data_IF_148650203886
#
_entry.id   IF_148650203886
#
_cell.length_a   1.000
_cell.length_b   1.000
_cell.length_c   1.000
_cell.angle_alpha   90.00
_cell.angle_beta   90.00
_cell.angle_gamma   90.00
#
_symmetry.space_group_name_H-M   'P 1'
#
loop_
_entity.id
_entity.type
_entity.pdbx_description
1 polymer ?
#
# COMPACT_ATOMS: atom_id res chain seq x y z
N UNK A 1 -34.93 5.83 6.64
CA UNK A 1 -35.08 4.13 7.13
C UNK A 1 -33.47 3.99 7.72
N UNK A 2 -33.33 3.13 8.91
CA UNK A 2 -31.87 2.30 9.32
C UNK A 2 -31.57 1.74 8.12
N UNK A 3 -30.32 1.59 8.53
CA UNK A 3 -29.01 0.57 7.63
C UNK A 3 -29.64 -0.51 8.27
N UNK A 4 -29.78 -1.65 7.64
CA UNK A 4 -29.68 -3.07 8.06
C UNK A 4 -29.07 -4.01 8.85
N UNK A 5 -28.55 -4.45 9.82
CA UNK A 5 -28.07 -4.72 10.36
C UNK A 5 -26.92 -6.00 9.85
N UNK A 6 -27.09 -6.64 8.49
CA UNK A 6 -26.13 -7.21 7.44
C UNK A 6 -25.21 -6.37 7.29
N UNK A 7 -25.10 -5.18 7.11
CA UNK A 7 -24.18 -4.09 6.22
C UNK A 7 -23.19 -4.44 7.13
N UNK A 8 -22.29 -4.87 6.42
CA UNK A 8 -20.36 -4.30 6.79
C UNK A 8 -19.61 -3.54 6.70
N UNK A 9 -20.20 -2.96 4.97
CA UNK A 9 -19.09 -2.25 4.58
C UNK A 9 -20.35 -0.45 4.36
N UNK A 10 -20.11 0.82 5.14
CA UNK A 10 -20.34 1.53 4.71
C UNK A 10 -20.05 3.19 4.13
N UNK A 11 -20.25 3.16 3.23
CA UNK A 11 -19.85 4.55 2.43
C UNK A 11 -20.61 6.14 2.85
N UNK A 12 -19.92 7.28 3.28
CA UNK A 12 -20.61 8.41 3.38
C UNK A 12 -20.13 9.03 2.75
N UNK A 13 -20.51 9.86 1.49
CA UNK A 13 -20.40 10.45 0.48
C UNK A 13 -20.58 12.49 1.00
N UNK A 14 -19.71 12.92 -0.06
CA UNK A 14 -19.84 14.32 0.22
C UNK A 14 -20.24 15.05 0.51
N UNK A 15 -20.44 16.46 1.34
CA UNK A 15 -21.63 16.71 1.86
C UNK A 15 -22.23 16.06 2.92
N UNK A 16 -21.80 14.93 3.20
CA UNK A 16 -22.85 14.44 4.28
C UNK A 16 -22.71 15.09 5.83
N UNK A 17 -23.61 15.62 6.65
CA UNK A 17 -23.47 16.33 7.73
C UNK A 17 -24.42 16.10 9.00
N UNK A 18 -24.42 14.70 9.16
CA UNK A 18 -25.18 14.37 10.89
C UNK A 18 -24.21 13.41 11.38
N UNK A 19 -24.70 13.22 12.84
CA UNK A 19 -24.11 11.98 13.33
C UNK A 19 -24.02 11.32 13.03
N UNK A 20 -23.01 10.49 13.41
CA UNK A 20 -22.48 8.56 12.72
C UNK A 20 -23.23 8.02 13.96
N UNK A 21 -24.22 8.31 14.84
CA UNK A 21 -24.72 7.71 15.74
C UNK A 21 -25.98 6.12 14.89
N UNK A 22 -25.68 6.30 14.18
CA UNK A 22 -27.31 5.57 13.24
C UNK A 22 -26.36 4.02 12.61
N UNK A 23 -25.05 3.93 12.76
CA UNK A 23 -23.68 3.05 12.07
C UNK A 23 -24.11 2.11 12.69
N UNK A 24 -24.40 0.97 12.13
CA UNK A 24 -24.33 -0.25 13.19
C UNK A 24 -23.47 -0.80 13.28
N UNK A 25 -23.50 -1.53 14.52
CA UNK A 25 -22.00 -1.86 14.84
C UNK A 25 -21.64 -3.59 13.81
N UNK A 26 -22.15 -3.77 13.30
CA UNK A 26 -21.69 -5.12 12.39
C UNK A 26 -20.86 -4.68 10.93
N UNK A 27 -20.76 -3.04 11.47
CA UNK A 27 -19.94 -2.01 10.02
C UNK A 27 -17.97 -2.16 10.68
N UNK A 28 -17.82 -3.04 9.66
CA UNK A 28 -16.64 -3.16 9.88
C UNK A 28 -15.35 -2.09 9.05
N UNK A 29 -15.68 -2.51 7.97
CA UNK A 29 -14.98 -1.07 6.78
C UNK A 29 -16.14 0.29 6.65
N UNK A 30 -15.24 1.23 7.06
CA UNK A 30 -15.81 2.62 6.52
C UNK A 30 -15.64 3.40 5.44
N UNK A 31 -15.98 3.96 4.68
CA UNK A 31 -15.28 5.16 4.10
C UNK A 31 -15.84 6.44 4.12
N UNK A 32 -14.98 7.40 4.38
CA UNK A 32 -15.72 8.56 4.48
C UNK A 32 -14.91 9.80 3.38
N UNK A 33 -15.79 10.20 2.49
CA UNK A 33 -15.33 11.44 0.92
C UNK A 33 -15.37 12.71 2.33
N UNK A 34 -15.92 13.74 2.04
CA UNK A 34 -15.25 15.55 2.45
C UNK A 34 -16.29 15.21 3.17
N UNK A 35 -17.22 14.93 4.41
CA UNK A 35 -18.44 15.36 4.86
C UNK A 35 -17.65 16.12 5.97
N UNK A 36 -19.19 16.62 5.91
CA UNK A 36 -19.56 18.23 6.66
C UNK A 36 -19.62 18.06 8.52
N UNK A 37 -20.23 16.75 8.66
CA UNK A 37 -19.76 16.42 10.07
C UNK A 37 -18.71 16.58 10.74
N UNK A 38 -18.46 17.19 11.84
CA UNK A 38 -17.31 17.02 12.50
C UNK A 38 -17.15 16.35 13.24
N UNK A 39 -16.49 15.36 13.08
CA UNK A 39 -16.08 13.92 13.94
C UNK A 39 -14.95 14.21 15.37
N UNK A 40 -15.64 13.66 16.06
CA UNK A 40 -14.63 13.87 17.53
C UNK A 40 -14.16 12.56 17.95
N UNK A 41 -13.37 11.81 19.05
CA UNK A 41 -13.40 10.96 19.39
C UNK A 41 -14.83 10.22 19.83
N UNK A 42 -14.85 8.83 19.37
CA UNK A 42 -16.28 8.76 19.68
C UNK A 42 -17.36 8.63 18.63
N UNK A 43 -17.34 9.20 17.49
CA UNK A 43 -17.92 9.38 16.50
C UNK A 43 -18.35 8.37 15.42
N UNK A 44 -17.34 7.33 15.62
CA UNK A 44 -17.61 5.93 15.01
C UNK A 44 -17.71 4.79 15.74
N UNK A 45 -18.23 4.07 15.28
CA UNK A 45 -18.40 2.60 16.25
C UNK A 45 -16.76 1.95 16.35
N UNK A 46 -17.18 1.28 17.48
CA UNK A 46 -15.90 0.89 18.02
C UNK A 46 -15.43 -0.34 16.77
N UNK A 47 -16.18 -0.77 16.08
CA UNK A 47 -16.16 -1.98 15.62
C UNK A 47 -15.32 -1.99 14.20
N UNK A 48 -15.34 -0.87 13.79
CA UNK A 48 -14.27 -0.60 12.28
C UNK A 48 -12.90 -0.53 12.79
N UNK A 49 -12.68 -2.01 11.54
CA UNK A 49 -11.02 -2.40 11.75
C UNK A 49 -10.50 -1.36 10.17
N UNK A 50 -11.35 -1.21 9.52
CA UNK A 50 -10.90 -0.28 7.81
C UNK A 50 -11.33 0.60 8.02
N UNK A 51 -10.40 2.00 7.41
CA UNK A 51 -11.03 3.26 7.30
C UNK A 51 -10.27 3.90 6.28
N UNK A 52 -11.54 4.05 5.09
CA UNK A 52 -10.77 4.78 3.84
C UNK A 52 -11.67 6.22 4.28
N UNK A 53 -10.32 7.18 3.98
CA UNK A 53 -10.50 8.75 3.76
C UNK A 53 -9.92 9.34 2.79
N UNK A 54 -10.88 9.40 1.59
CA UNK A 54 -11.67 9.98 0.49
C UNK A 54 -11.99 11.51 0.09
N UNK A 55 -11.63 11.62 -1.22
CA UNK A 55 -11.94 12.87 -1.81
C UNK A 55 -11.80 14.29 -1.33
N UNK A 56 -10.55 14.59 -0.66
CA UNK A 56 -10.16 15.86 0.46
C UNK A 56 -10.99 15.55 1.13
N UNK A 57 -10.69 14.99 2.01
CA UNK A 57 -11.02 14.76 3.61
C UNK A 57 -10.63 15.40 4.62
N UNK A 58 -10.81 16.91 5.24
CA UNK A 58 -10.18 17.94 5.90
C UNK A 58 -10.43 17.79 7.10
N UNK A 59 -10.78 16.92 7.93
CA UNK A 59 -10.45 16.72 9.55
C UNK A 59 -9.80 16.04 10.01
N UNK A 60 -9.43 17.02 11.38
CA UNK A 60 -8.29 16.18 12.57
C UNK A 60 -8.74 14.47 12.68
N UNK A 61 -7.45 13.74 12.54
CA UNK A 61 -7.54 12.28 13.04
C UNK A 61 -7.37 11.81 13.88
N UNK A 62 -8.29 12.77 15.02
CA UNK A 62 -7.99 12.07 16.30
C UNK A 62 -9.25 11.04 16.66
N UNK A 63 -10.52 11.36 15.72
CA UNK A 63 -11.83 10.20 16.10
C UNK A 63 -11.47 9.25 15.92
N UNK A 64 -10.28 8.66 14.96
CA UNK A 64 -9.76 7.29 14.58
C UNK A 64 -10.02 6.37 15.81
N UNK A 65 -10.33 5.10 16.70
CA UNK A 65 -10.17 4.93 17.56
C UNK A 65 -9.34 3.58 17.40
N UNK A 66 -9.31 3.24 18.64
CA UNK A 66 -7.87 2.45 18.90
C UNK A 66 -8.01 0.55 18.46
N UNK A 67 -8.73 0.55 17.55
CA UNK A 67 -8.95 -0.41 16.77
C UNK A 67 -9.14 -0.24 15.22
N UNK A 68 -8.56 0.36 14.80
CA UNK A 68 -8.68 0.25 12.90
C UNK A 68 -7.19 0.42 13.31
N UNK A 69 -7.50 -1.29 12.17
CA UNK A 69 -5.46 -1.85 11.53
C UNK A 69 -5.20 -1.31 10.27
N UNK A 70 -6.36 -0.79 9.66
CA UNK A 70 -6.16 -0.36 8.11
C UNK A 70 -6.64 0.69 7.64
N UNK A 71 -5.86 1.84 7.38
CA UNK A 71 -6.07 3.28 7.07
C UNK A 71 -5.61 3.47 5.70
N UNK A 72 -6.66 3.82 5.15
CA UNK A 72 -6.31 4.60 3.45
C UNK A 72 -6.59 5.94 3.62
N UNK A 73 -5.86 6.68 2.89
CA UNK A 73 -5.45 8.44 3.10
C UNK A 73 -5.69 8.54 1.29
N UNK A 74 -6.61 9.16 1.18
CA UNK A 74 -6.70 9.41 -0.55
C UNK A 74 -7.00 11.08 -0.19
N UNK A 75 -6.16 12.28 -1.15
CA UNK A 75 -6.34 13.50 -0.82
C UNK A 75 -6.49 14.55 -0.05
N UNK A 76 -5.93 13.97 0.95
CA UNK A 76 -6.27 14.35 2.69
C UNK A 76 -5.83 15.87 2.05
N UNK A 77 -6.81 16.95 2.83
CA UNK A 77 -6.21 18.22 2.82
C UNK A 77 -5.86 18.95 4.48
N UNK A 78 -6.09 17.74 5.12
CA UNK A 78 -5.63 18.34 6.76
C UNK A 78 -4.24 17.86 6.92
N UNK A 79 -3.26 19.10 7.00
CA UNK A 79 -2.08 18.48 7.32
C UNK A 79 -1.68 17.67 8.71
N UNK A 80 -1.10 16.63 8.11
CA UNK A 80 -1.03 15.21 9.16
C UNK A 80 0.46 15.69 10.18
N UNK A 81 0.71 15.07 11.16
CA UNK A 81 1.34 15.42 12.19
C UNK A 81 1.68 13.98 12.75
N UNK A 82 2.96 13.85 13.02
CA UNK A 82 3.01 12.83 14.19
C UNK A 82 2.23 12.95 15.73
N UNK A 83 1.86 11.64 15.52
CA UNK A 83 0.53 11.08 16.32
C UNK A 83 -1.37 11.56 15.69
N UNK A 84 -0.80 11.81 14.34
CA UNK A 84 -2.52 11.88 13.57
C UNK A 84 -3.01 10.76 13.80
N UNK A 85 -2.40 9.59 13.07
CA UNK A 85 -2.45 8.05 13.23
C UNK A 85 -2.54 7.33 14.24
N UNK A 86 -3.53 6.64 15.17
CA UNK A 86 -3.13 5.66 15.58
C UNK A 86 -2.09 4.47 15.93
N UNK A 87 -1.36 4.44 16.99
CA UNK A 87 -0.61 3.86 17.02
C UNK A 87 -1.43 1.93 17.01
N UNK A 88 -2.55 1.49 16.70
CA UNK A 88 -2.78 0.55 16.18
C UNK A 88 -3.18 -0.09 15.04
N UNK A 89 -2.90 1.00 14.03
CA UNK A 89 -2.72 0.99 12.42
C UNK A 89 -1.83 0.57 12.06
N UNK A 90 -1.41 -0.70 11.56
CA UNK A 90 0.22 -2.00 11.18
C UNK A 90 -0.10 -1.44 9.45
N UNK A 91 -1.33 -1.11 9.23
CA UNK A 91 -1.48 -1.25 7.25
C UNK A 91 -2.08 0.35 7.24
N UNK A 92 -0.68 1.02 5.94
CA UNK A 92 -1.41 2.35 6.39
C UNK A 92 -1.06 2.47 4.06
N UNK A 93 -2.16 3.10 3.62
CA UNK A 93 -2.53 3.09 2.03
C UNK A 93 -2.15 4.62 2.20
N UNK A 94 -1.16 4.98 1.19
CA UNK A 94 -1.25 6.39 0.61
C UNK A 94 -1.80 6.33 -0.83
N UNK A 95 -3.05 7.02 -1.58
CA UNK A 95 -3.33 7.06 -2.39
C UNK A 95 -3.26 8.48 -3.45
N UNK A 96 -3.90 8.22 -4.36
CA UNK A 96 -3.64 9.07 -5.77
C UNK A 96 -3.14 10.41 -5.20
N UNK A 97 -2.62 11.59 -5.82
CA UNK A 97 -2.13 12.40 -5.52
C UNK A 97 -1.87 12.82 -3.83
N UNK A 98 -1.43 12.12 -2.90
CA UNK A 98 -0.80 12.62 -1.84
C UNK A 98 0.14 12.95 -1.64
N UNK A 99 0.39 14.31 -0.76
CA UNK A 99 1.34 15.16 -1.29
C UNK A 99 1.94 15.66 -0.07
N UNK A 100 1.78 15.33 1.13
CA UNK A 100 2.83 15.92 2.27
C UNK A 100 3.77 14.88 2.83
N UNK A 101 4.63 15.31 3.34
CA UNK A 101 6.14 14.28 3.90
C UNK A 101 4.99 13.27 5.35
N UNK A 102 6.01 11.96 5.18
CA UNK A 102 5.80 10.86 5.64
C UNK A 102 6.06 10.63 6.78
N UNK A 103 6.18 11.79 7.60
CA UNK A 103 7.14 11.64 8.81
C UNK A 103 5.61 11.57 9.91
N UNK A 104 4.51 11.51 9.83
CA UNK A 104 3.34 11.33 10.87
C UNK A 104 2.98 10.01 10.49
N UNK A 105 3.38 9.01 9.93
CA UNK A 105 3.88 7.43 9.53
C UNK A 105 3.83 6.85 11.26
N UNK A 106 3.28 6.07 11.64
CA UNK A 106 3.42 5.73 13.11
C UNK A 106 4.24 4.89 13.38
N UNK A 107 5.50 3.95 14.46
CA UNK A 107 6.22 3.61 14.35
C UNK A 107 5.44 2.12 14.40
N UNK A 108 4.47 1.47 14.30
CA UNK A 108 3.15 0.37 14.07
C UNK A 108 3.01 -0.04 12.95
N UNK A 109 3.36 0.81 12.07
CA UNK A 109 3.21 0.57 10.37
C UNK A 109 4.01 -0.44 10.39
N UNK A 110 3.81 -1.63 9.57
CA UNK A 110 4.51 -2.87 9.03
C UNK A 110 4.29 -3.10 7.35
N UNK A 111 3.06 -3.16 7.47
CA UNK A 111 2.94 -2.98 5.77
C UNK A 111 2.26 -1.14 5.02
N UNK A 112 2.68 -0.98 4.02
CA UNK A 112 2.75 0.75 3.26
C UNK A 112 2.37 0.49 1.78
N UNK A 113 1.59 0.88 1.68
CA UNK A 113 0.93 1.07 0.22
C UNK A 113 1.34 2.41 -0.61
N UNK A 114 1.96 2.31 -1.52
CA UNK A 114 2.54 3.91 -1.76
C UNK A 114 1.64 3.75 -3.55
N UNK A 115 0.62 4.60 -3.87
CA UNK A 115 0.30 5.13 -4.99
C UNK A 115 0.82 6.23 -5.87
N UNK A 116 0.32 6.98 -6.55
CA UNK A 116 0.52 7.94 -7.04
C UNK A 116 1.02 9.10 -6.15
N UNK A 117 2.30 9.07 -5.42
CA UNK A 117 2.63 9.76 -4.06
C UNK A 117 3.83 11.51 -5.12
N UNK A 118 2.70 12.14 -4.59
CA UNK A 118 3.73 13.43 -5.38
C UNK A 118 4.54 13.81 -4.22
N UNK A 119 4.51 13.76 -3.10
CA UNK A 119 5.90 14.19 -2.13
C UNK A 119 6.96 13.27 -2.76
N UNK A 120 8.22 14.31 -2.69
CA UNK A 120 9.33 13.67 -3.24
C UNK A 120 9.69 12.69 -2.04
N UNK A 121 10.14 11.44 -2.00
CA UNK A 121 10.65 10.05 -1.13
C UNK A 121 12.07 10.47 -1.43
N UNK A 122 12.50 10.39 0.33
CA UNK A 122 14.40 10.50 -0.10
C UNK A 122 14.26 9.33 0.98
N UNK A 123 15.56 9.04 1.42
CA UNK A 123 16.01 7.84 2.10
C UNK A 123 15.61 8.54 3.38
N UNK A 124 15.15 7.42 4.60
CA UNK A 124 14.32 7.53 5.66
C UNK A 124 13.03 8.40 5.40
N UNK A 125 12.44 8.69 4.92
CA UNK A 125 11.16 9.15 4.48
C UNK A 125 9.98 7.92 4.62
N UNK A 126 9.91 6.70 4.71
CA UNK A 126 9.55 5.90 5.54
C UNK A 126 10.18 4.93 6.57
N UNK A 127 8.90 5.01 7.83
CA UNK A 127 9.72 4.50 9.41
C UNK A 127 10.57 3.00 9.14
N UNK A 128 11.61 3.10 9.97
CA UNK A 128 11.61 1.56 9.99
C UNK A 128 11.49 0.30 10.48
N UNK A 129 10.51 0.66 11.12
CA UNK A 129 8.77 -0.35 10.95
C UNK A 129 8.45 -1.14 9.79
N UNK A 130 8.57 -0.33 8.76
CA UNK A 130 7.88 -1.35 7.36
C UNK A 130 8.65 -2.00 7.40
N UNK A 131 8.30 -3.31 7.05
CA UNK A 131 9.08 -4.48 6.25
C UNK A 131 8.42 -4.73 4.94
N UNK A 132 6.88 -4.86 4.74
CA UNK A 132 6.29 -4.81 3.73
C UNK A 132 6.02 -3.47 2.78
N UNK A 133 6.29 -3.11 1.31
CA UNK A 133 6.43 -1.76 0.68
C UNK A 133 5.74 -2.46 -0.55
N UNK A 134 4.32 -2.01 -0.72
CA UNK A 134 4.04 -2.19 -2.08
C UNK A 134 3.55 -1.16 -2.96
N UNK A 135 3.81 -0.89 -4.40
CA UNK A 135 3.96 0.14 -4.68
C UNK A 135 2.89 0.05 -6.05
N UNK A 136 2.44 0.88 -6.07
CA UNK A 136 1.25 0.71 -7.17
C UNK A 136 1.28 1.41 -8.50
N UNK A 137 0.36 0.92 -9.30
CA UNK A 137 0.30 1.44 -10.92
C UNK A 137 0.93 2.84 -10.95
N UNK A 138 0.53 3.31 -10.05
CA UNK A 138 0.61 5.27 -10.63
C UNK A 138 1.76 5.74 -9.80
N UNK A 139 2.66 4.85 -9.20
CA UNK A 139 3.98 5.05 -8.46
C UNK A 139 5.43 5.29 -9.74
N UNK A 140 5.60 6.50 -9.68
CA UNK A 140 6.66 7.04 -10.92
C UNK A 140 7.86 7.80 -9.92
N UNK A 141 8.15 7.45 -8.95
CA UNK A 141 9.68 7.66 -8.15
C UNK A 141 10.38 6.67 -8.09
N UNK A 142 12.00 7.12 -8.38
CA UNK A 142 13.06 6.70 -7.91
C UNK A 142 13.13 5.54 -6.77
N UNK A 143 13.48 4.16 -6.90
CA UNK A 143 13.39 3.36 -5.78
C UNK A 143 14.26 3.48 -4.71
N UNK A 144 15.51 4.33 -4.89
CA UNK A 144 16.62 4.55 -3.53
C UNK A 144 16.13 4.91 -2.32
N UNK A 145 14.98 5.39 -1.86
CA UNK A 145 14.11 5.86 -1.22
C UNK A 145 13.71 4.81 0.01
N UNK A 146 14.01 3.50 -0.66
CA UNK A 146 13.46 2.65 0.38
C UNK A 146 14.64 1.94 1.17
N UNK A 147 13.90 1.87 2.95
CA UNK A 147 15.49 1.52 3.25
C UNK A 147 15.86 0.25 3.74
N UNK A 148 16.93 -0.16 4.50
CA UNK A 148 17.04 -1.24 4.35
C UNK A 148 16.41 -2.25 5.17
N UNK A 149 15.18 -1.89 6.24
CA UNK A 149 14.33 -2.43 6.99
C UNK A 149 13.60 -2.99 5.74
N UNK A 150 13.06 -2.40 5.05
CA UNK A 150 11.79 -3.47 3.86
C UNK A 150 12.42 -4.53 3.35
N UNK A 151 11.35 -5.67 3.55
CA UNK A 151 12.19 -6.91 3.27
C UNK A 151 11.61 -7.24 1.94
N UNK A 152 10.27 -6.91 1.62
CA UNK A 152 9.53 -7.59 0.80
C UNK A 152 9.47 -6.58 -0.29
N UNK A 153 9.40 -6.18 -1.24
CA UNK A 153 8.59 -5.01 -2.53
C UNK A 153 8.21 -6.14 -3.28
N UNK A 154 6.75 -5.47 -2.86
CA UNK A 154 5.95 -5.60 -4.51
C UNK A 154 5.37 -4.43 -5.85
N UNK A 155 6.04 -4.08 -6.56
CA UNK A 155 5.52 -3.64 -7.74
C UNK A 155 4.24 -3.96 -8.64
N UNK A 156 3.60 -3.04 -8.67
CA UNK A 156 1.96 -3.41 -9.38
C UNK A 156 2.03 -2.29 -10.52
N UNK A 157 2.65 -2.73 -11.83
CA UNK A 157 2.64 -1.91 -13.02
C UNK A 157 2.92 -0.39 -13.18
N UNK A 158 3.91 -0.16 -11.88
CA UNK A 158 4.73 1.06 -11.53
C UNK A 158 4.93 2.01 -13.04
N UNK A 159 4.90 3.10 -12.92
CA UNK A 159 4.77 3.67 -14.40
C UNK A 159 6.82 4.36 -14.43
N UNK A 160 7.43 4.52 -12.91
CA UNK A 160 8.88 4.32 -12.86
C UNK A 160 9.54 3.34 -13.60
N UNK A 161 10.37 3.75 -14.83
CA UNK A 161 11.28 3.06 -15.30
C UNK A 161 11.98 1.92 -14.77
N UNK A 162 12.05 0.83 -14.56
CA UNK A 162 13.16 0.14 -13.97
C UNK A 162 14.37 -0.13 -15.10
N UNK A 163 15.51 -0.27 -14.83
CA UNK A 163 16.71 -0.63 -15.61
C UNK A 163 17.58 -1.12 -14.08
N UNK A 164 18.68 -1.47 -14.39
CA UNK A 164 20.08 -2.85 -13.97
C UNK A 164 20.09 -1.25 -12.86
N UNK A 165 20.08 -1.92 -11.36
CA UNK A 165 20.31 -1.04 -10.43
C UNK A 165 19.43 -0.63 -9.90
N UNK A 166 17.92 -0.35 -10.88
CA UNK A 166 16.98 0.59 -10.08
C UNK A 166 16.48 -0.46 -8.56
N UNK A 167 16.49 -1.58 -8.25
CA UNK A 167 15.64 -2.03 -6.77
C UNK A 167 17.04 -2.77 -5.86
N UNK A 168 16.64 -2.10 -5.06
CA UNK A 168 17.48 -2.09 -3.93
C UNK A 168 18.03 -3.74 -3.35
N UNK A 169 19.35 -3.87 -3.01
CA UNK A 169 20.02 -5.07 -3.04
C UNK A 169 19.89 -5.71 -2.03
N UNK A 170 18.93 -4.98 -0.84
CA UNK A 170 19.20 -5.65 0.47
C UNK A 170 17.53 -6.43 0.84
N UNK A 171 16.78 -6.20 -0.14
CA UNK A 171 15.58 -6.72 -0.54
C UNK A 171 15.46 -8.66 -0.46
N UNK A 172 14.53 -9.32 0.53
CA UNK A 172 14.83 -10.51 0.44
C UNK A 172 13.90 -11.20 0.16
N UNK A 173 12.60 -10.39 -0.63
CA UNK A 173 11.49 -11.20 -1.59
C UNK A 173 11.17 -10.16 -2.52
N UNK A 174 11.09 -10.07 -3.49
CA UNK A 174 10.39 -9.11 -4.83
C UNK A 174 9.24 -9.45 -5.90
N UNK A 175 8.06 -9.12 -5.81
CA UNK A 175 6.89 -9.49 -6.33
C UNK A 175 6.98 -8.05 -7.58
N UNK A 176 6.78 -8.98 -8.71
CA UNK A 176 5.84 -8.40 -9.66
C UNK A 176 4.42 -9.08 -10.19
N UNK A 177 3.19 -7.93 -10.22
CA UNK A 177 1.91 -8.53 -10.49
C UNK A 177 1.14 -7.71 -11.26
N UNK A 178 -0.19 -8.12 -10.66
CA UNK A 178 -1.38 -6.74 -10.95
C UNK A 178 -1.07 -6.49 -12.70
N UNK A 179 -0.63 -6.95 -13.44
CA UNK A 179 -0.98 -6.32 -14.96
C UNK A 179 0.90 -5.66 -15.36
N UNK A 180 1.82 -5.71 -14.19
CA UNK A 180 2.92 -5.57 -14.63
C UNK A 180 3.80 -5.55 -15.99
N UNK A 181 4.03 -4.38 -16.11
CA UNK A 181 4.06 -4.01 -18.00
C UNK A 181 5.31 -3.91 -18.75
N UNK A 182 6.40 -3.73 -17.57
CA UNK A 182 8.05 -3.82 -17.98
C UNK A 182 8.76 -4.96 -18.38
N UNK A 183 9.64 -5.04 -19.34
CA UNK A 183 10.34 -5.93 -19.37
C UNK A 183 11.41 -5.90 -18.59
N UNK A 184 11.57 -7.24 -17.96
CA UNK A 184 12.75 -7.93 -16.86
C UNK A 184 13.78 -8.31 -17.55
N UNK A 185 14.45 -7.36 -18.05
CA UNK A 185 15.60 -7.63 -18.70
C UNK A 185 16.84 -8.47 -17.92
N UNK A 186 17.89 -8.77 -18.13
CA UNK A 186 19.83 -8.95 -17.12
C UNK A 186 19.77 -8.05 -16.52
N UNK A 187 19.85 -7.92 -15.05
CA UNK A 187 20.12 -7.21 -14.26
C UNK A 187 18.75 -6.14 -13.43
N UNK A 188 17.82 -6.20 -14.14
CA UNK A 188 16.92 -5.25 -13.27
C UNK A 188 16.65 -6.18 -11.89
N UNK A 189 16.42 -7.62 -12.15
CA UNK A 189 16.23 -8.09 -10.75
C UNK A 189 17.59 -8.57 -9.90
N UNK A 190 18.03 -7.67 -8.93
CA UNK A 190 19.33 -7.82 -8.35
C UNK A 190 19.39 -9.87 -7.68
N UNK A 191 20.38 -10.08 -8.11
CA UNK A 191 21.08 -11.41 -7.57
C UNK A 191 21.38 -11.57 -6.24
N UNK A 192 20.99 -10.52 -5.63
CA UNK A 192 21.04 -10.43 -4.28
C UNK A 192 19.53 -11.04 -3.35
N UNK A 193 18.32 -11.25 -4.33
CA UNK A 193 17.26 -11.31 -3.63
C UNK A 193 16.79 -12.75 -3.95
N UNK A 194 16.49 -13.28 -2.89
CA UNK A 194 16.31 -14.83 -2.68
C UNK A 194 14.88 -15.58 -3.16
N UNK A 195 13.65 -14.54 -2.98
CA UNK A 195 12.88 -15.10 -3.54
C UNK A 195 11.90 -14.21 -4.53
N UNK A 196 11.53 -14.69 -5.75
CA UNK A 196 10.67 -13.85 -6.38
C UNK A 196 9.61 -14.34 -6.71
N UNK A 197 8.41 -13.20 -6.41
CA UNK A 197 6.80 -13.57 -6.93
C UNK A 197 6.76 -13.02 -7.95
N UNK A 198 5.84 -13.81 -9.27
CA UNK A 198 5.58 -13.54 -10.51
C UNK A 198 4.04 -13.81 -10.49
N UNK A 199 2.86 -12.59 -10.50
CA UNK A 199 1.49 -12.93 -10.73
C UNK A 199 1.50 -12.81 -12.21
N UNK A 200 0.51 -11.84 -12.12
CA UNK A 200 -0.41 -10.98 -13.09
C UNK A 200 0.94 -10.13 -14.22
N UNK A 201 1.66 -10.56 -15.08
CA UNK A 201 2.52 -9.77 -15.38
C UNK A 201 1.93 -9.77 -17.71
N UNK A 202 2.76 -8.41 -17.91
CA UNK A 202 2.00 -8.22 -19.38
C UNK A 202 3.62 -9.31 -20.13
N UNK A 203 4.72 -9.79 -20.09
CA UNK A 203 5.60 -9.75 -20.60
C UNK A 203 6.18 -11.07 -19.74
N UNK A 204 6.48 -11.78 -20.59
CA UNK A 204 7.32 -13.49 -19.89
C UNK A 204 8.42 -12.72 -19.38
N UNK A 205 8.79 -13.69 -18.33
CA UNK A 205 10.27 -13.84 -18.10
C UNK A 205 11.25 -14.22 -19.31
N UNK A 206 12.19 -14.10 -19.43
CA UNK A 206 13.61 -14.45 -20.23
C UNK A 206 14.35 -15.12 -19.79
N UNK A 207 14.65 -16.29 -20.40
CA UNK A 207 15.78 -17.20 -19.44
C UNK A 207 17.37 -16.12 -19.29
N UNK A 208 17.30 -14.99 -19.52
CA UNK A 208 18.56 -14.11 -18.89
C UNK A 208 18.24 -13.12 -17.93
N UNK A 209 16.81 -13.27 -17.78
CA UNK A 209 16.08 -12.56 -16.39
C UNK A 209 16.69 -12.16 -15.27
N UNK A 210 16.54 -13.45 -14.74
CA UNK A 210 17.51 -14.29 -13.62
C UNK A 210 18.81 -14.87 -13.91
N UNK A 211 19.99 -13.76 -13.16
CA UNK A 211 21.14 -14.27 -13.74
C UNK A 211 21.89 -15.14 -12.22
N UNK A 212 21.41 -15.17 -11.18
CA UNK A 212 21.59 -16.06 -10.15
C UNK A 212 21.05 -17.56 -10.09
N UNK A 213 21.92 -18.53 -10.02
CA UNK A 213 20.48 -19.94 -9.94
C UNK A 213 19.83 -19.95 -8.57
N UNK A 214 20.66 -19.76 -7.75
CA UNK A 214 19.99 -19.88 -6.20
C UNK A 214 18.83 -19.19 -6.21
N UNK A 215 18.15 -18.17 -7.02
CA UNK A 215 17.45 -17.42 -6.53
C UNK A 215 16.24 -18.37 -7.22
N UNK A 216 14.63 -18.27 -5.80
CA UNK A 216 13.40 -19.39 -6.80
C UNK A 216 12.22 -18.37 -6.66
N UNK A 217 11.73 -18.71 -7.47
CA UNK A 217 10.75 -18.30 -8.23
C UNK A 217 9.32 -19.22 -7.83
N UNK A 218 8.41 -18.04 -7.16
CA UNK A 218 7.14 -18.46 -6.66
C UNK A 218 6.23 -17.79 -7.52
N UNK A 219 5.22 -18.97 -8.46
CA UNK A 219 4.69 -18.31 -9.37
C UNK A 219 2.93 -18.10 -8.87
N UNK A 220 2.66 -17.11 -9.45
CA UNK A 220 1.33 -17.03 -8.61
C UNK A 220 0.42 -17.37 -9.90
N UNK A 221 -1.25 -17.41 -9.03
CA UNK A 221 -2.68 -18.57 -9.43
C UNK A 221 -2.60 -17.36 -10.93
N UNK A 222 -2.18 -15.97 -11.18
CA UNK A 222 -2.75 -15.07 -12.07
C UNK A 222 -1.58 -15.07 -13.38
N UNK A 223 -0.13 -15.23 -13.40
CA UNK A 223 0.96 -16.21 -13.85
C UNK A 223 0.23 -16.75 -15.45
N UNK A 224 0.42 -16.18 -16.54
CA UNK A 224 0.14 -17.07 -17.90
C UNK A 224 0.51 -17.21 -18.69
N UNK A 225 2.24 -17.68 -18.84
CA UNK A 225 2.86 -17.67 -19.53
C UNK A 225 3.46 -19.02 -19.23
N UNK A 226 4.49 -19.88 -19.46
CA UNK A 226 4.95 -21.49 -19.83
C UNK A 226 6.10 -20.90 -18.72
N UNK A 227 6.44 -21.55 -17.98
CA UNK A 227 7.15 -21.80 -16.82
C UNK A 227 8.50 -21.99 -17.45
N UNK A 228 9.95 -21.23 -17.78
CA UNK A 228 11.14 -21.63 -17.99
C UNK A 228 11.90 -23.07 -17.19
N UNK A 229 11.97 -24.13 -17.91
CA UNK A 229 12.82 -24.79 -17.17
C UNK A 229 14.07 -24.81 -16.24
N UNK A 230 15.21 -23.90 -17.16
CA UNK A 230 16.00 -23.70 -16.55
C UNK A 230 15.85 -22.93 -14.69
N UNK A 231 15.08 -22.13 -14.30
CA UNK A 231 14.26 -21.77 -13.38
C UNK A 231 14.02 -22.96 -12.30
N UNK A 232 14.34 -22.42 -10.78
CA UNK A 232 14.30 -23.14 -9.95
C UNK A 232 13.24 -22.41 -8.61
N UNK A 233 11.79 -23.29 -8.89
CA UNK A 233 9.89 -23.26 -8.50
C UNK A 233 9.95 -23.75 -7.32
N UNK A 234 9.33 -22.27 -6.48
CA UNK A 234 8.56 -23.38 -5.61
C UNK A 234 7.26 -24.08 -5.77
N UNK A 235 6.86 -25.04 -4.88
CA UNK A 235 5.82 -25.58 -4.84
C UNK A 235 4.56 -25.21 -4.09
#
# INVERSE_FOLDING_TARGET
GSIPTTVIHLILQDGFNQPLSFIPPTVVCLYLHNIKYQLKPGSIPTTIKQLYLEDGFDQPLNFIQPKVRFLSLDNIKYQLKPSSIPTTVTHLMLQDGFNQPLNFIPPTVVCLYLNNIRYQLLPFSIPSTVIHLILEENFDQSLKFIPPTVKCLFLYNIKYQLIPGSIPNHLKSLGFDNGFSQHLTKGIIPDSIKLIVIGDVVYPLKPDSISNPDQTIYITHRYKYPKIKTFKYLC
#
